data_IF_958108271099
#
_entry.id   IF_958108271099
#
_cell.length_a   1.000
_cell.length_b   1.000
_cell.length_c   1.000
_cell.angle_alpha   90.00
_cell.angle_beta   90.00
_cell.angle_gamma   90.00
#
_symmetry.space_group_name_H-M   'P 1'
#
loop_
_entity.id
_entity.type
_entity.pdbx_description
1 polymer ?
#
# COMPACT_ATOMS: atom_id res chain seq x y z
N UNK A 1 19.86 7.45 15.59
CA UNK A 1 19.90 7.60 14.05
C UNK A 1 18.34 6.67 13.80
N UNK A 2 18.23 5.70 14.67
CA UNK A 2 16.84 5.53 14.61
C UNK A 2 15.80 6.33 15.40
N UNK A 3 15.81 7.26 16.16
CA UNK A 3 15.17 8.07 16.59
C UNK A 3 14.37 8.99 15.30
N UNK A 4 15.10 9.02 14.50
CA UNK A 4 14.94 10.32 13.50
C UNK A 4 13.77 9.46 12.54
N UNK A 5 14.04 8.27 11.88
CA UNK A 5 13.36 7.65 11.54
C UNK A 5 11.56 7.64 11.27
N UNK A 6 11.16 7.49 13.18
CA UNK A 6 9.98 7.87 13.61
C UNK A 6 9.35 8.99 13.34
N UNK A 7 10.36 10.00 13.29
CA UNK A 7 9.77 11.70 13.16
C UNK A 7 10.27 12.40 12.72
N UNK A 8 10.36 12.00 11.26
CA UNK A 8 10.48 12.56 9.88
C UNK A 8 9.33 13.26 9.66
N UNK A 9 8.64 14.18 9.71
CA UNK A 9 7.48 14.13 8.71
C UNK A 9 7.14 13.49 7.12
N UNK A 10 5.99 13.36 7.09
CA UNK A 10 5.76 12.73 5.42
C UNK A 10 6.62 14.23 4.55
N UNK A 11 6.73 15.14 4.39
CA UNK A 11 7.85 15.56 3.73
C UNK A 11 9.13 15.80 3.36
N UNK A 12 9.78 14.46 3.98
CA UNK A 12 11.29 14.12 4.10
C UNK A 12 11.93 15.13 4.25
N UNK A 13 11.48 16.16 5.53
CA UNK A 13 12.33 17.06 5.74
C UNK A 13 12.60 17.12 6.88
N UNK A 14 13.69 16.82 7.73
CA UNK A 14 13.85 16.62 9.23
C UNK A 14 13.65 18.11 9.68
N UNK A 15 12.85 17.94 11.15
CA UNK A 15 12.62 19.67 11.69
C UNK A 15 13.53 20.11 12.15
N UNK A 16 14.82 18.82 12.75
CA UNK A 16 15.75 19.18 13.77
C UNK A 16 17.43 19.30 12.84
N UNK A 17 17.56 18.68 11.68
CA UNK A 17 18.38 18.98 10.81
C UNK A 17 18.37 19.85 9.24
N UNK A 18 19.64 20.25 9.25
CA UNK A 18 20.70 21.00 7.78
C UNK A 18 20.06 20.62 6.98
N UNK A 19 19.02 21.97 5.91
CA UNK A 19 18.58 21.75 4.85
C UNK A 19 19.70 21.25 3.69
N UNK A 20 20.74 20.25 4.50
CA UNK A 20 21.57 19.67 3.37
C UNK A 20 21.30 18.37 3.07
N UNK A 21 20.57 17.86 3.81
CA UNK A 21 20.17 16.36 3.61
C UNK A 21 18.74 16.54 3.42
N UNK A 22 18.48 16.82 2.08
CA UNK A 22 17.29 16.18 1.45
C UNK A 22 17.31 14.73 1.13
N UNK A 23 16.93 14.18 2.09
CA UNK A 23 16.08 12.94 1.59
C UNK A 23 15.08 13.35 0.66
N UNK A 24 14.74 12.44 -0.78
CA UNK A 24 13.71 12.87 -1.71
C UNK A 24 12.18 12.16 -0.53
N UNK A 25 11.15 13.11 -0.83
CA UNK A 25 9.87 12.58 -0.30
C UNK A 25 9.49 11.17 -0.18
N UNK A 26 9.85 10.61 0.67
CA UNK A 26 10.15 9.26 1.30
C UNK A 26 8.48 8.24 0.73
N UNK A 27 7.98 8.58 -0.26
CA UNK A 27 6.18 8.21 -0.48
C UNK A 27 6.13 8.22 -1.70
N UNK A 28 6.01 6.92 -2.31
CA UNK A 28 5.22 6.88 -3.80
C UNK A 28 3.79 7.06 -4.02
N UNK A 29 3.47 8.12 -4.54
CA UNK A 29 1.92 8.38 -4.44
C UNK A 29 1.62 7.35 -6.04
N UNK A 30 0.60 6.29 -5.70
CA UNK A 30 0.34 5.73 -6.54
C UNK A 30 -1.43 6.02 -6.96
N UNK A 31 -1.71 6.68 -7.97
CA UNK A 31 -3.17 7.28 -8.12
C UNK A 31 -3.85 6.40 -9.52
N UNK A 32 -4.98 5.75 -9.28
CA UNK A 32 -5.35 5.48 -9.90
C UNK A 32 -6.28 6.31 -11.22
N UNK A 33 -6.39 5.22 -12.49
CA UNK A 33 -6.53 6.85 -13.21
C UNK A 33 -8.15 7.66 -13.47
N UNK A 34 -8.92 7.31 -12.69
CA UNK A 34 -9.59 7.79 -11.90
C UNK A 34 -9.50 9.02 -10.65
N UNK A 35 -8.49 8.82 -9.83
CA UNK A 35 -7.96 9.61 -9.06
C UNK A 35 -7.51 10.84 -9.52
N UNK A 36 -6.61 10.34 -10.92
CA UNK A 36 -5.54 11.53 -11.82
C UNK A 36 -6.64 12.46 -12.61
N UNK A 37 -7.78 11.80 -12.86
CA UNK A 37 -9.05 12.86 -13.74
C UNK A 37 -10.02 13.61 -12.76
N UNK A 38 -9.95 13.40 -11.26
CA UNK A 38 -10.40 13.55 -10.28
C UNK A 38 -9.73 14.81 -9.71
N UNK A 39 -8.19 14.56 -9.64
CA UNK A 39 -7.30 15.56 -9.37
C UNK A 39 -7.07 16.76 -10.62
N UNK A 40 -7.13 16.80 -11.82
CA UNK A 40 -7.10 17.56 -12.82
C UNK A 40 -8.09 17.72 -13.01
N UNK A 41 -9.67 17.52 -12.71
CA UNK A 41 -10.72 18.29 -12.42
C UNK A 41 -10.73 19.62 -11.37
N UNK A 42 -10.45 19.20 -10.22
CA UNK A 42 -10.05 19.99 -8.88
C UNK A 42 -9.09 21.21 -9.35
N UNK A 43 -7.79 20.67 -9.99
CA UNK A 43 -7.00 21.46 -10.55
C UNK A 43 -7.46 22.73 -11.86
N UNK A 44 -8.06 22.13 -12.61
CA UNK A 44 -8.61 23.02 -13.33
C UNK A 44 -9.38 24.34 -13.07
N UNK A 45 -10.69 23.59 -12.16
CA UNK A 45 -11.48 24.73 -11.13
C UNK A 45 -10.60 25.55 -10.09
N UNK A 46 -9.43 25.46 -9.30
CA UNK A 46 -8.65 26.00 -8.90
C UNK A 46 -8.49 27.40 -10.05
N UNK A 47 -7.48 26.81 -11.12
CA UNK A 47 -6.88 27.82 -12.00
C UNK A 47 -7.83 28.85 -12.58
N UNK A 48 -9.75 28.24 -12.59
CA UNK A 48 -10.15 29.30 -12.91
C UNK A 48 -10.93 30.34 -12.21
N UNK A 49 -10.65 29.67 -10.46
CA UNK A 49 -11.17 30.42 -9.62
C UNK A 49 -10.12 31.36 -9.27
N UNK A 50 -8.86 31.15 -9.48
CA UNK A 50 -7.56 31.94 -9.73
C UNK A 50 -7.26 32.93 -10.28
N UNK A 51 -8.08 32.83 -11.40
CA UNK A 51 -8.42 33.77 -12.56
C UNK A 51 -8.93 34.88 -11.95
N UNK A 52 -10.65 34.26 -11.60
CA UNK A 52 -11.74 34.69 -11.37
C UNK A 52 -11.09 35.51 -9.98
N UNK A 53 -10.40 35.70 -9.15
CA UNK A 53 -10.37 35.84 -7.77
C UNK A 53 -8.71 37.31 -7.91
N UNK A 54 -8.00 37.03 -8.84
CA UNK A 54 -7.02 38.14 -9.16
C UNK A 54 -6.97 39.36 -8.64
N UNK A 55 -8.45 39.58 -10.08
CA UNK A 55 -8.45 41.16 -9.68
C UNK A 55 -9.03 41.67 -8.06
N UNK A 56 -9.23 40.73 -7.57
CA UNK A 56 -10.17 41.07 -6.38
C UNK A 56 -8.84 41.43 -5.44
N UNK A 57 -7.91 40.56 -5.27
CA UNK A 57 -7.32 39.82 -4.16
C UNK A 57 -5.99 40.98 -4.95
N UNK A 58 -5.49 41.84 -6.37
CA UNK A 58 -4.67 42.85 -6.79
C UNK A 58 -5.01 43.90 -6.12
N UNK A 59 -6.55 44.14 -5.55
CA UNK A 59 -6.99 45.51 -5.11
C UNK A 59 -7.05 45.18 -3.55
N UNK A 60 -6.55 44.12 -2.93
CA UNK A 60 -6.90 44.04 -1.14
C UNK A 60 -5.33 44.14 -0.70
N UNK A 61 -4.50 43.67 -2.32
CA UNK A 61 -3.05 44.13 -1.68
C UNK A 61 -2.41 45.60 -2.19
N UNK A 62 -3.15 46.30 -2.84
CA UNK A 62 -3.14 47.97 -2.79
C UNK A 62 -3.52 48.65 -1.87
N UNK A 63 -4.75 48.10 -1.24
CA UNK A 63 -5.83 48.87 -0.27
C UNK A 63 -4.81 48.43 0.72
N UNK A 64 -3.96 47.27 1.28
CA UNK A 64 -2.90 46.76 2.32
C UNK A 64 -1.83 47.39 2.32
N UNK A 65 -1.09 47.79 1.01
CA UNK A 65 0.15 48.70 1.14
C UNK A 65 -0.05 49.63 1.39
N UNK A 66 -1.59 50.62 0.63
CA UNK A 66 -1.56 52.06 1.16
C UNK A 66 -1.88 52.15 2.69
N UNK A 67 -2.34 51.38 3.37
CA UNK A 67 -2.41 51.34 4.79
C UNK A 67 -1.08 51.25 5.37
N UNK A 68 -0.45 50.50 4.73
CA UNK A 68 1.06 50.75 6.28
C UNK A 68 1.97 51.74 5.62
N UNK A 69 1.37 52.70 4.76
CA UNK A 69 1.93 53.52 4.31
C UNK A 69 1.35 55.28 5.02
N UNK A 70 -0.01 55.31 5.72
CA UNK A 70 -1.01 55.95 6.56
C UNK A 70 -0.74 56.33 7.70
N UNK A 71 0.27 55.47 8.46
CA UNK A 71 0.72 55.57 10.14
C UNK A 71 1.51 56.30 10.02
N UNK A 72 2.36 56.74 9.08
CA UNK A 72 3.57 58.03 9.06
C UNK A 72 5.12 57.90 9.62
N UNK A 73 5.21 56.40 9.79
CA UNK A 73 6.32 55.39 10.52
C UNK A 73 6.33 54.74 9.33
N UNK A 74 7.12 54.24 8.22
CA UNK A 74 7.67 53.23 7.28
C UNK A 74 8.36 51.99 8.28
N UNK A 75 8.03 52.70 9.86
CA UNK A 75 9.16 51.43 10.68
C UNK A 75 8.34 50.82 11.42
N UNK A 76 6.89 51.34 12.26
CA UNK A 76 6.10 50.30 12.87
C UNK A 76 5.79 49.15 12.50
N UNK A 77 7.03 47.99 12.27
CA UNK A 77 7.18 46.40 11.79
C UNK A 77 6.60 45.79 13.07
N UNK A 78 5.43 46.00 13.38
CA UNK A 78 4.54 45.09 13.80
C UNK A 78 4.35 43.63 13.43
N UNK A 79 4.95 42.58 12.61
CA UNK A 79 4.79 41.07 12.01
C UNK A 79 5.47 41.23 10.56
N UNK A 80 5.68 42.05 10.09
CA UNK A 80 6.54 42.22 8.98
C UNK A 80 8.12 41.66 9.05
N UNK A 81 8.73 40.63 7.73
CA UNK A 81 10.00 39.95 8.09
C UNK A 81 11.20 40.94 8.24
N UNK A 82 12.02 40.66 9.09
CA UNK A 82 13.45 41.51 9.36
C UNK A 82 14.01 41.55 7.80
N UNK A 83 14.18 41.01 7.01
CA UNK A 83 15.11 41.47 5.64
C UNK A 83 14.07 42.79 5.32
N UNK A 84 12.78 42.43 5.18
CA UNK A 84 12.11 43.66 4.78
C UNK A 84 12.08 44.99 5.99
N UNK A 85 12.04 44.87 7.05
CA UNK A 85 12.29 45.66 7.65
C UNK A 85 13.59 46.31 8.12
N UNK A 86 14.74 46.00 7.32
CA UNK A 86 15.67 46.62 7.19
C UNK A 86 15.97 47.35 5.94
N UNK A 87 15.13 46.65 4.75
CA UNK A 87 14.90 47.69 3.69
C UNK A 87 14.44 48.64 3.65
N UNK A 88 13.63 48.88 4.62
CA UNK A 88 12.48 49.95 4.75
C UNK A 88 13.05 50.87 5.51
N UNK A 89 13.52 50.45 6.33
CA UNK A 89 14.89 51.43 7.17
C UNK A 89 15.61 52.59 6.45
N UNK A 90 16.02 52.17 5.06
CA UNK A 90 16.64 53.11 4.19
C UNK A 90 15.95 54.46 3.27
N UNK A 91 16.07 55.27 4.20
CA UNK A 91 15.25 56.57 3.13
C UNK A 91 15.23 56.08 2.12
N UNK A 92 13.53 56.63 1.35
CA UNK A 92 13.34 56.64 0.15
C UNK A 92 14.27 56.99 -1.02
N UNK A 93 14.72 58.18 -0.84
CA UNK A 93 15.71 58.43 -1.42
C UNK A 93 16.89 58.02 -1.61
N UNK A 94 17.33 56.81 -1.19
CA UNK A 94 18.24 56.13 -1.43
C UNK A 94 18.70 54.82 -1.41
N UNK A 95 17.88 54.35 -1.73
CA UNK A 95 16.94 52.77 -2.76
C UNK A 95 17.17 52.85 -3.68
N UNK A 96 18.10 51.98 -3.89
CA UNK A 96 18.16 51.21 -5.36
C UNK A 96 16.68 50.90 -6.25
N UNK A 97 17.05 50.58 -7.44
CA UNK A 97 15.99 50.37 -8.27
C UNK A 97 15.63 48.65 -8.18
N UNK A 98 16.97 47.77 -7.09
CA UNK A 98 16.93 46.39 -6.92
C UNK A 98 16.46 46.37 -5.32
N UNK A 99 16.61 47.38 -4.79
CA UNK A 99 16.23 47.89 -3.53
C UNK A 99 14.24 47.73 -3.64
N UNK A 100 14.15 48.49 -4.25
CA UNK A 100 12.66 48.74 -4.72
C UNK A 100 11.83 47.00 -4.96
N UNK A 101 12.38 46.74 -6.55
CA UNK A 101 12.18 45.48 -6.51
C UNK A 101 11.76 44.08 -5.46
N UNK A 102 13.09 44.54 -4.63
CA UNK A 102 12.94 43.24 -3.44
C UNK A 102 11.95 43.86 -2.77
N UNK A 103 11.80 44.99 -1.95
CA UNK A 103 10.63 45.10 -1.24
C UNK A 103 9.19 44.97 -1.77
N UNK A 104 9.30 45.26 -2.82
CA UNK A 104 7.63 44.78 -3.65
C UNK A 104 7.22 43.15 -3.13
N UNK A 105 8.09 42.50 -3.76
CA UNK A 105 8.78 40.90 -3.94
C UNK A 105 7.90 40.37 -2.49
N UNK A 106 8.83 41.00 -1.52
CA UNK A 106 8.77 40.94 -0.35
C UNK A 106 7.58 41.12 0.30
N UNK A 107 7.06 42.33 0.02
CA UNK A 107 5.51 42.33 0.62
C UNK A 107 4.55 41.52 -0.01
N UNK A 108 4.46 41.51 -1.73
CA UNK A 108 3.68 40.10 -1.99
C UNK A 108 3.76 39.03 -1.64
N UNK A 109 4.80 38.37 -1.18
CA UNK A 109 5.02 37.21 -0.37
C UNK A 109 4.98 37.40 0.59
N UNK A 110 4.94 38.38 1.44
CA UNK A 110 4.18 38.42 3.22
C UNK A 110 2.85 38.62 2.94
N UNK A 111 2.22 39.18 2.30
CA UNK A 111 0.46 39.56 2.13
C UNK A 111 -0.04 37.85 1.41
N UNK A 112 0.85 37.20 0.03
CA UNK A 112 -0.26 35.94 0.44
C UNK A 112 -0.02 35.10 1.31
N UNK A 113 1.33 35.18 1.58
CA UNK A 113 1.66 34.31 2.83
C UNK A 113 0.42 34.04 4.46
N UNK A 114 0.85 35.54 4.71
CA UNK A 114 0.08 35.48 6.22
C UNK A 114 -1.39 36.33 6.11
N UNK A 115 -1.35 37.90 5.17
CA UNK A 115 -2.71 38.52 5.19
C UNK A 115 -3.86 38.05 4.26
N UNK A 116 -3.56 37.72 2.82
CA UNK A 116 -4.37 36.89 2.31
C UNK A 116 -5.63 35.90 3.08
N UNK A 117 -5.24 35.39 4.06
CA UNK A 117 -6.21 34.72 4.73
C UNK A 117 -7.34 35.26 5.36
N UNK A 118 -6.95 36.82 5.62
CA UNK A 118 -7.89 37.65 6.28
C UNK A 118 -8.64 38.43 5.34
N UNK A 119 -8.59 38.54 4.21
CA UNK A 119 -9.54 38.65 3.43
C UNK A 119 -10.62 37.86 2.43
N UNK A 120 -10.27 36.61 3.13
CA UNK A 120 -10.78 35.22 2.33
C UNK A 120 -12.48 35.58 2.77
N UNK A 121 -12.91 36.15 3.55
CA UNK A 121 -14.04 36.49 3.85
C UNK A 121 -15.10 37.45 3.46
N UNK A 122 -14.15 38.45 2.58
CA UNK A 122 -14.49 39.46 1.98
C UNK A 122 -14.30 39.57 0.77
N UNK A 123 -13.57 38.32 0.19
CA UNK A 123 -14.12 37.80 -1.79
C UNK A 123 -14.32 36.53 -1.36
N UNK A 124 -15.47 36.34 -2.13
CA UNK A 124 -16.20 35.46 -2.07
C UNK A 124 -15.42 34.02 -2.94
N UNK A 125 -15.33 34.57 -3.65
CA UNK A 125 -14.16 33.81 -5.12
C UNK A 125 -12.58 33.34 -4.31
N UNK A 126 -12.20 33.67 -3.53
CA UNK A 126 -10.96 33.33 -2.56
C UNK A 126 -11.68 32.25 -1.74
N UNK A 127 -12.33 32.82 -0.65
CA UNK A 127 -12.79 31.26 0.02
C UNK A 127 -13.29 29.85 -0.37
N UNK A 128 -13.94 30.22 -2.06
CA UNK A 128 -14.49 29.09 -2.51
C UNK A 128 -13.00 28.34 -2.85
N UNK A 129 -11.51 28.87 -3.42
CA UNK A 129 -10.72 28.73 -3.93
C UNK A 129 -9.81 28.43 -2.61
N UNK A 130 -10.07 28.82 -1.59
CA UNK A 130 -9.21 27.89 -0.35
C UNK A 130 -9.67 27.00 0.11
N UNK A 131 -11.42 26.77 -0.19
CA UNK A 131 -12.20 25.01 -0.02
C UNK A 131 -11.44 24.36 -0.62
N UNK A 132 -11.57 24.81 -2.01
CA UNK A 132 -11.43 23.81 -3.15
C UNK A 132 -9.97 22.92 -2.96
N UNK A 133 -9.14 24.11 -2.38
CA UNK A 133 -7.73 23.71 -2.20
C UNK A 133 -7.24 22.72 -0.95
N UNK A 134 -8.52 22.95 0.05
CA UNK A 134 -8.04 22.04 1.48
C UNK A 134 -9.12 20.93 0.47
N UNK A 135 -10.53 20.42 0.20
CA UNK A 135 -10.81 19.61 -0.51
C UNK A 135 -9.99 18.72 -1.55
N UNK A 136 -8.98 19.29 -2.05
CA UNK A 136 -8.19 18.53 -3.27
C UNK A 136 -6.72 18.37 -1.83
N UNK A 137 -6.57 18.60 -0.95
CA UNK A 137 -5.52 17.87 0.06
C UNK A 137 -6.26 17.28 0.74
N UNK A 138 -7.46 16.83 1.28
CA UNK A 138 -8.11 16.14 1.67
C UNK A 138 -8.28 14.59 1.21
N UNK A 139 -8.83 15.38 -0.37
CA UNK A 139 -9.03 14.09 -1.46
C UNK A 139 -7.46 13.13 -1.52
N UNK A 140 -6.01 14.11 -1.65
CA UNK A 140 -5.02 13.73 -1.89
C UNK A 140 -4.81 12.62 -0.65
N UNK A 141 -4.97 13.01 0.60
CA UNK A 141 -4.30 12.57 1.43
C UNK A 141 -5.10 11.30 2.07
N UNK A 142 -6.72 11.22 1.71
CA UNK A 142 -8.05 9.96 2.18
C UNK A 142 -7.84 9.03 0.78
N UNK A 143 -7.25 9.63 -0.30
CA UNK A 143 -8.06 8.66 -1.85
C UNK A 143 -6.49 8.37 -2.41
N UNK A 144 -5.73 8.77 -2.50
CA UNK A 144 -4.33 8.21 -3.14
C UNK A 144 -3.53 7.47 -1.92
N UNK A 145 -3.00 5.91 -2.67
CA UNK A 145 -2.39 5.42 -1.88
C UNK A 145 -1.27 5.85 -1.88
N UNK A 146 -0.65 6.11 -0.56
CA UNK A 146 0.74 6.76 -0.29
C UNK A 146 1.95 5.23 0.59
N UNK A 147 2.90 5.50 -0.60
CA UNK A 147 3.58 3.94 0.32
C UNK A 147 4.74 4.40 0.33
N UNK A 148 5.57 4.08 1.50
CA UNK A 148 6.58 4.26 2.01
C UNK A 148 7.84 3.87 1.43
N UNK A 149 8.31 4.53 0.78
CA UNK A 149 9.48 3.81 -0.35
C UNK A 149 11.36 4.65 0.19
N UNK A 150 11.78 3.27 0.89
CA UNK A 150 13.18 3.80 1.00
C UNK A 150 14.53 3.36 -0.79
N UNK A 151 14.95 3.86 -0.72
CA UNK A 151 16.03 4.04 -1.91
C UNK A 151 17.27 3.92 -1.01
N UNK A 152 18.41 3.34 -1.35
CA UNK A 152 19.71 3.37 -1.57
C UNK A 152 20.16 4.51 -2.27
N UNK A 153 20.88 5.58 -2.09
CA UNK A 153 21.89 6.65 -2.62
C UNK A 153 22.79 5.92 -4.20
N UNK A 154 23.30 4.91 -3.45
CA UNK A 154 24.16 3.96 -4.06
C UNK A 154 23.63 2.99 -3.60
N UNK A 155 24.11 1.85 -5.18
CA UNK A 155 23.89 0.28 -5.07
C UNK A 155 24.40 -0.93 -3.89
N UNK A 156 24.14 -1.32 -2.82
CA UNK A 156 24.58 -1.86 -2.25
C UNK A 156 26.04 -2.87 -2.93
N UNK A 157 27.56 -2.91 -2.76
CA UNK A 157 27.83 -4.02 -3.22
C UNK A 157 28.02 -5.31 -2.06
N UNK A 158 27.56 -6.18 -3.20
CA UNK A 158 27.18 -8.02 -1.80
C UNK A 158 28.87 -8.75 -3.18
N UNK A 159 29.41 -9.33 -1.95
CA UNK A 159 30.32 -10.36 -2.13
C UNK A 159 30.27 -11.47 -1.41
N UNK A 160 30.92 -12.46 -2.03
CA UNK A 160 30.63 -13.87 -1.60
C UNK A 160 31.33 -13.90 -0.47
N UNK A 161 30.98 -14.50 0.70
CA UNK A 161 32.30 -14.90 1.77
C UNK A 161 32.53 -15.80 1.69
N UNK A 162 34.19 -15.73 2.29
CA UNK A 162 34.74 -17.19 2.81
C UNK A 162 34.06 -18.05 3.90
N UNK A 163 33.29 -18.73 3.47
CA UNK A 163 32.28 -20.08 4.84
C UNK A 163 31.57 -19.05 5.26
N UNK A 164 31.01 -17.82 4.78
CA UNK A 164 29.97 -17.34 5.44
C UNK A 164 30.63 -15.88 6.47
N UNK A 165 32.23 -16.00 6.63
CA UNK A 165 32.60 -14.98 7.50
C UNK A 165 32.71 -14.00 7.04
N UNK A 166 31.47 -12.84 7.84
CA UNK A 166 31.64 -11.45 7.23
C UNK A 166 32.51 -10.63 7.00
N UNK A 167 33.38 -10.75 7.98
CA UNK A 167 35.03 -9.97 7.76
C UNK A 167 35.66 -10.50 6.64
N UNK A 168 35.85 -11.85 5.54
CA UNK A 168 36.54 -12.08 4.50
C UNK A 168 35.69 -12.02 3.39
N UNK A 169 35.65 -11.05 2.45
CA UNK A 169 34.74 -10.84 1.56
C UNK A 169 35.47 -11.17 0.40
N UNK A 170 35.26 -11.79 0.13
CA UNK A 170 36.00 -12.29 -1.74
C UNK A 170 34.95 -11.84 -2.97
N UNK A 171 34.75 -12.01 -4.09
CA UNK A 171 34.42 -11.64 -5.24
C UNK A 171 32.92 -11.23 -4.64
N UNK A 172 32.60 -9.54 -5.63
CA UNK A 172 31.58 -8.97 -6.12
C UNK A 172 30.46 -9.81 -6.64
N UNK A 173 29.68 -9.89 -6.15
CA UNK A 173 28.63 -10.92 -7.01
C UNK A 173 27.17 -9.56 -7.79
N UNK A 174 27.18 -9.65 -8.98
CA UNK A 174 26.00 -8.76 -9.55
C UNK A 174 25.26 -9.65 -9.48
N UNK A 175 23.88 -8.60 -9.96
CA UNK A 175 22.06 -9.06 -9.56
C UNK A 175 22.06 -9.84 -11.43
N UNK A 176 22.23 -11.03 -10.57
CA UNK A 176 21.82 -12.14 -11.68
C UNK A 176 21.19 -13.79 -11.16
N UNK A 177 20.06 -14.02 -12.35
CA UNK A 177 19.42 -15.32 -11.87
C UNK A 177 20.63 -16.71 -12.12
N UNK A 178 20.46 -17.87 -11.31
CA UNK A 178 21.65 -19.03 -11.20
C UNK A 178 21.54 -19.43 -13.01
N UNK A 179 22.95 -20.07 -12.98
CA UNK A 179 22.98 -20.15 -14.71
C UNK A 179 22.04 -21.26 -15.08
N UNK A 180 21.79 -22.24 -14.26
CA UNK A 180 21.18 -22.99 -13.92
C UNK A 180 19.15 -23.11 -14.70
N UNK A 181 19.41 -21.96 -14.80
CA UNK A 181 17.91 -21.57 -14.80
C UNK A 181 17.60 -20.19 -15.83
N UNK A 182 16.53 -19.75 -16.66
CA UNK A 182 16.73 -19.30 -17.45
C UNK A 182 17.69 -17.82 -17.34
N UNK A 183 17.92 -17.17 -18.36
CA UNK A 183 18.76 -15.74 -17.90
C UNK A 183 17.64 -15.02 -17.98
N UNK A 184 18.14 -13.37 -17.56
CA UNK A 184 16.92 -12.26 -16.99
C UNK A 184 16.52 -12.23 -19.04
N UNK A 185 15.09 -11.58 -18.94
CA UNK A 185 14.50 -10.84 -20.07
C UNK A 185 15.53 -9.29 -20.43
N UNK A 186 15.32 -10.13 -21.67
CA UNK A 186 16.00 -8.81 -22.91
C UNK A 186 15.59 -7.04 -22.23
N UNK A 187 16.24 -6.27 -21.51
CA UNK A 187 16.25 -5.20 -21.58
C UNK A 187 15.33 -5.16 -19.65
N UNK A 188 15.01 -5.92 -19.36
CA UNK A 188 15.03 -6.46 -18.22
C UNK A 188 15.87 -5.75 -17.01
N UNK A 189 15.30 -4.98 -15.71
CA UNK A 189 16.41 -3.97 -15.01
C UNK A 189 17.39 -5.32 -14.32
N UNK A 190 18.45 -5.15 -13.72
CA UNK A 190 18.96 -5.42 -12.79
C UNK A 190 18.71 -5.48 -11.44
N UNK A 191 17.67 -5.25 -11.35
CA UNK A 191 16.94 -5.09 -9.57
C UNK A 191 15.61 -6.20 -9.27
N UNK A 192 14.92 -5.70 -8.44
CA UNK A 192 13.44 -6.64 -7.99
C UNK A 192 12.49 -5.83 -9.18
N UNK A 193 12.94 -5.19 -10.11
CA UNK A 193 11.52 -5.20 -10.85
C UNK A 193 11.98 -6.35 -12.42
N UNK A 194 13.28 -6.23 -12.76
CA UNK A 194 13.74 -7.50 -13.32
C UNK A 194 13.39 -8.81 -13.21
N UNK A 195 13.34 -8.84 -11.42
CA UNK A 195 13.63 -10.39 -10.79
C UNK A 195 11.83 -10.80 -10.89
N UNK A 196 10.81 -9.79 -10.56
CA UNK A 196 9.93 -9.95 -11.02
C UNK A 196 9.51 -10.38 -12.36
N UNK A 197 9.43 -9.31 -13.49
CA UNK A 197 9.58 -9.90 -14.73
C UNK A 197 9.74 -11.04 -15.00
N UNK A 198 11.35 -11.31 -14.51
CA UNK A 198 11.76 -13.03 -14.81
C UNK A 198 11.01 -14.66 -14.03
N UNK A 199 10.83 -13.69 -13.17
CA UNK A 199 9.76 -14.95 -12.03
C UNK A 199 8.54 -15.42 -13.41
N UNK A 200 8.08 -14.48 -13.76
CA UNK A 200 6.66 -14.17 -14.56
C UNK A 200 6.39 -14.68 -16.21
N UNK A 201 8.47 -14.88 -16.37
CA UNK A 201 8.33 -15.12 -17.59
C UNK A 201 7.98 -16.23 -18.36
N UNK A 202 7.53 -16.27 -19.56
CA UNK A 202 7.22 -17.61 -20.13
C UNK A 202 8.40 -18.73 -20.31
N UNK A 203 9.50 -18.32 -20.03
CA UNK A 203 10.80 -19.22 -20.39
C UNK A 203 11.08 -19.87 -18.76
N UNK A 204 10.36 -19.15 -17.35
CA UNK A 204 10.39 -19.37 -15.93
C UNK A 204 9.75 -20.97 -16.00
N UNK A 205 10.45 -22.01 -15.44
CA UNK A 205 9.64 -23.41 -15.33
C UNK A 205 9.09 -23.63 -14.30
N UNK A 206 9.18 -22.72 -12.88
CA UNK A 206 8.75 -23.33 -12.00
C UNK A 206 7.22 -22.24 -11.36
N UNK A 207 7.48 -21.13 -11.72
CA UNK A 207 6.39 -20.18 -11.06
C UNK A 207 5.19 -20.90 -11.24
N UNK A 208 4.94 -20.83 -12.50
CA UNK A 208 3.01 -21.82 -13.14
C UNK A 208 2.72 -22.86 -12.54
N UNK A 209 3.44 -23.63 -12.24
CA UNK A 209 3.77 -25.28 -11.95
C UNK A 209 3.56 -25.06 -10.48
N UNK A 210 4.25 -24.47 -9.63
CA UNK A 210 4.11 -24.63 -8.31
C UNK A 210 2.69 -23.61 -7.81
N UNK A 211 2.11 -21.86 -8.67
CA UNK A 211 1.22 -21.86 -8.08
C UNK A 211 0.06 -23.23 -8.53
N UNK A 212 -0.24 -23.70 -9.16
CA UNK A 212 -1.05 -24.42 -10.02
C UNK A 212 -1.21 -25.56 -8.90
N UNK A 213 -0.32 -26.10 -8.51
CA UNK A 213 -0.01 -26.92 -7.92
C UNK A 213 -0.76 -26.73 -6.40
N UNK A 214 -0.27 -25.56 -5.92
CA UNK A 214 -0.68 -24.77 -4.44
C UNK A 214 -2.36 -25.06 -4.55
N UNK A 215 -2.94 -24.41 -5.90
CA UNK A 215 -4.21 -24.16 -5.85
C UNK A 215 -4.62 -25.69 -5.89
N UNK A 216 -4.43 -26.76 -6.56
CA UNK A 216 -4.53 -28.18 -6.65
C UNK A 216 -4.77 -28.39 -5.55
N UNK A 217 -3.66 -28.44 -4.65
CA UNK A 217 -3.21 -29.05 -2.87
C UNK A 217 -4.70 -28.24 -2.20
N UNK A 218 -5.58 -26.70 -2.14
CA UNK A 218 -6.74 -25.99 -1.40
C UNK A 218 -8.10 -27.36 -1.70
N UNK A 219 -7.87 -28.56 -3.00
CA UNK A 219 -8.86 -28.50 -3.32
C UNK A 219 -8.79 -29.95 -3.22
N UNK A 220 -7.93 -30.40 -3.27
CA UNK A 220 -7.83 -32.14 -2.76
C UNK A 220 -6.77 -32.55 -1.73
N UNK A 221 -6.46 -31.55 -1.04
CA UNK A 221 -5.47 -31.69 0.29
C UNK A 221 -4.35 -32.11 0.04
N UNK A 222 -3.94 -32.69 -1.17
CA UNK A 222 -2.75 -32.52 -1.54
C UNK A 222 -2.45 -32.20 -2.75
N UNK A 223 -1.07 -31.77 -3.06
CA UNK A 223 -0.57 -31.23 -4.42
C UNK A 223 -0.05 -32.04 -5.56
N UNK A 224 -0.52 -32.28 -7.12
CA UNK A 224 0.22 -32.76 -7.70
C UNK A 224 1.79 -33.61 -7.20
N UNK A 225 2.16 -32.28 -6.82
CA UNK A 225 3.84 -32.77 -6.27
C UNK A 225 3.33 -32.72 -4.95
N UNK A 226 3.59 -33.63 -4.01
CA UNK A 226 2.89 -33.87 -2.50
C UNK A 226 3.76 -32.15 -2.03
N UNK A 227 5.31 -32.20 -2.00
CA UNK A 227 6.07 -31.06 -1.54
C UNK A 227 5.74 -29.72 -1.97
N UNK A 228 5.04 -28.98 -1.85
CA UNK A 228 4.55 -27.34 -2.32
C UNK A 228 5.89 -26.28 -1.97
N UNK A 229 6.95 -27.00 -1.20
CA UNK A 229 7.44 -25.72 -0.68
C UNK A 229 8.94 -26.46 -2.22
N UNK A 230 9.53 -28.01 -2.27
CA UNK A 230 10.59 -28.07 -3.04
C UNK A 230 9.65 -28.98 -4.47
N UNK A 231 10.40 -27.98 -5.47
CA UNK A 231 10.28 -29.02 -6.76
C UNK A 231 10.98 -29.16 -7.46
N UNK A 232 12.45 -29.06 -6.81
CA UNK A 232 13.76 -30.05 -6.94
C UNK A 232 14.27 -31.44 -7.18
N UNK A 233 15.09 -31.61 -7.18
CA UNK A 233 15.30 -33.20 -7.60
C UNK A 233 15.57 -34.14 -5.94
N UNK A 234 15.20 -33.49 -5.18
CA UNK A 234 14.27 -34.02 -3.58
C UNK A 234 13.38 -33.90 -3.45
N UNK A 235 12.96 -33.45 -4.17
CA UNK A 235 11.22 -33.85 -4.59
C UNK A 235 10.65 -34.86 -5.19
N UNK A 236 9.22 -35.32 -4.34
CA UNK A 236 8.81 -36.59 -5.05
C UNK A 236 8.29 -36.34 -6.66
N UNK A 237 8.86 -37.23 -7.59
CA UNK A 237 8.55 -37.31 -9.17
C UNK A 237 6.92 -37.14 -8.91
N UNK A 238 6.37 -36.29 -9.81
CA UNK A 238 4.66 -36.03 -9.84
C UNK A 238 4.35 -37.22 -10.98
N UNK A 239 3.33 -37.84 -9.98
CA UNK A 239 2.37 -39.31 -10.91
C UNK A 239 1.48 -38.95 -11.83
N UNK A 240 1.40 -37.25 -12.48
CA UNK A 240 0.48 -37.19 -13.09
C UNK A 240 1.33 -35.54 -13.84
N UNK A 241 2.28 -35.82 -13.88
CA UNK A 241 3.27 -34.42 -14.42
C UNK A 241 2.57 -34.00 -15.85
N UNK A 242 2.18 -34.56 -16.78
CA UNK A 242 1.60 -34.36 -18.12
C UNK A 242 0.46 -32.89 -17.41
N UNK A 243 -0.68 -33.96 -16.58
CA UNK A 243 -1.58 -32.33 -16.07
C UNK A 243 -1.22 -31.42 -15.03
N UNK A 244 0.07 -31.76 -14.45
CA UNK A 244 0.44 -30.42 -14.01
C UNK A 244 1.26 -29.60 -14.78
N UNK A 245 1.63 -29.69 -16.50
CA UNK A 245 2.53 -29.05 -17.32
C UNK A 245 1.20 -28.29 -17.94
N UNK A 246 0.20 -29.54 -18.38
CA UNK A 246 -1.16 -28.88 -18.90
C UNK A 246 -1.71 -27.33 -18.05
N UNK A 247 -1.80 -27.65 -17.02
CA UNK A 247 -2.44 -26.82 -15.64
C UNK A 247 -1.80 -25.16 -16.13
N UNK A 248 -0.35 -25.72 -15.89
CA UNK A 248 0.86 -24.33 -15.57
C UNK A 248 0.86 -23.85 -17.02
N UNK A 249 0.77 -24.29 -17.66
CA UNK A 249 0.50 -23.38 -19.37
C UNK A 249 -1.00 -22.63 -19.81
N UNK A 250 -1.42 -23.30 -18.91
CA UNK A 250 -3.25 -22.82 -19.18
C UNK A 250 -3.29 -22.25 -18.25
N UNK A 251 -2.64 -21.92 -17.29
CA UNK A 251 -2.59 -20.73 -16.25
C UNK A 251 -2.30 -19.57 -16.51
N UNK A 252 -1.10 -19.59 -17.11
CA UNK A 252 0.01 -18.74 -17.65
C UNK A 252 -0.73 -17.84 -18.88
N UNK A 253 -1.15 -18.63 -19.67
CA UNK A 253 -1.68 -18.51 -21.28
C UNK A 253 -2.98 -17.36 -20.94
N UNK A 254 -3.69 -17.56 -20.12
CA UNK A 254 -5.10 -16.87 -19.42
C UNK A 254 -4.61 -15.64 -18.62
N UNK A 255 -3.85 -14.98 -18.37
CA UNK A 255 -3.40 -14.34 -17.79
C UNK A 255 -3.47 -14.30 -16.18
N UNK A 256 -2.69 -15.63 -16.40
CA UNK A 256 -2.53 -15.98 -14.47
C UNK A 256 -4.07 -15.66 -13.73
N UNK A 257 -4.43 -16.49 -14.24
CA UNK A 257 -6.62 -15.66 -13.95
C UNK A 257 -6.85 -17.34 -12.64
N UNK A 258 -6.73 -16.96 -11.46
CA UNK A 258 -7.07 -17.36 -10.32
C UNK A 258 -7.86 -18.56 -10.78
N UNK A 259 -9.31 -17.82 -11.45
CA UNK A 259 -10.89 -17.87 -10.97
C UNK A 259 -10.82 -18.54 -12.40
N UNK A 260 -10.16 -18.66 -13.35
CA UNK A 260 -10.01 -19.31 -14.58
C UNK A 260 -9.92 -20.95 -14.21
N UNK A 261 -8.34 -20.98 -13.81
CA UNK A 261 -7.88 -22.38 -13.20
C UNK A 261 -8.80 -23.24 -12.18
N UNK A 262 -9.17 -22.20 -11.26
CA UNK A 262 -10.41 -22.83 -10.14
C UNK A 262 -11.53 -23.62 -11.09
N UNK A 263 -11.88 -22.51 -12.07
CA UNK A 263 -13.37 -22.78 -12.79
C UNK A 263 -13.03 -24.44 -13.18
N UNK A 264 -12.21 -24.80 -13.77
CA UNK A 264 -11.08 -25.70 -14.86
C UNK A 264 -11.54 -27.02 -13.87
N UNK A 265 -10.63 -27.10 -12.66
CA UNK A 265 -10.99 -27.62 -11.53
C UNK A 265 -11.74 -28.20 -11.07
N UNK A 266 -12.61 -26.93 -10.47
CA UNK A 266 -14.23 -27.76 -10.02
C UNK A 266 -15.37 -28.28 -11.05
N UNK A 267 -15.14 -28.08 -12.15
CA UNK A 267 -16.01 -28.48 -13.59
C UNK A 267 -15.36 -29.47 -13.65
N UNK A 268 -14.10 -30.08 -13.13
CA UNK A 268 -13.22 -31.71 -13.94
C UNK A 268 -14.25 -32.56 -13.64
N UNK A 269 -13.89 -33.80 -14.57
CA UNK A 269 -14.59 -35.10 -13.69
C UNK A 269 -13.99 -35.59 -12.67
N UNK A 270 -12.79 -35.44 -12.33
CA UNK A 270 -11.55 -35.96 -11.25
C UNK A 270 -12.63 -35.16 -9.75
N UNK A 271 -12.66 -34.10 -9.87
CA UNK A 271 -13.82 -33.24 -8.81
C UNK A 271 -15.30 -33.36 -8.54
N UNK A 272 -15.91 -33.62 -9.88
CA UNK A 272 -17.29 -33.96 -9.69
C UNK A 272 -17.44 -35.49 -9.39
N UNK A 273 -16.25 -36.43 -9.19
CA UNK A 273 -16.32 -37.36 -8.76
C UNK A 273 -17.45 -37.74 -7.75
N UNK A 274 -17.79 -38.98 -7.19
CA UNK A 274 -18.66 -40.00 -6.12
C UNK A 274 -17.30 -39.78 -4.85
N UNK A 275 -17.76 -39.36 -3.88
CA UNK A 275 -16.51 -39.60 -2.63
C UNK A 275 -16.57 -40.65 -2.00
N UNK A 276 -17.01 -41.87 -2.28
CA UNK A 276 -17.27 -43.07 -1.66
C UNK A 276 -15.78 -44.01 -1.69
N UNK A 277 -16.16 -44.63 -0.53
CA UNK A 277 -14.70 -44.96 -0.26
C UNK A 277 -15.28 -46.47 -0.06
N UNK A 278 -14.27 -47.42 -0.63
CA UNK A 278 -14.37 -49.08 -0.88
C UNK A 278 -13.45 -49.66 -0.47
N UNK A 279 -13.23 -50.88 -0.54
CA UNK A 279 -11.69 -51.66 0.76
C UNK A 279 -11.07 -51.76 -0.59
N UNK A 280 -11.08 -51.80 -1.61
CA UNK A 280 -10.34 -51.77 -3.22
C UNK A 280 -9.34 -50.57 -3.46
N UNK A 281 -10.70 -49.62 -3.21
CA UNK A 281 -9.98 -48.04 -3.36
C UNK A 281 -8.55 -47.99 -2.49
N UNK A 282 -9.03 -48.42 -1.46
CA UNK A 282 -7.77 -48.19 -0.47
C UNK A 282 -6.68 -49.47 -0.55
N UNK A 283 -7.01 -50.81 -0.63
CA UNK A 283 -6.12 -51.11 -1.22
C UNK A 283 -4.64 -50.31 -2.29
N UNK A 284 -5.85 -50.54 -3.41
CA UNK A 284 -5.06 -49.41 -4.35
C UNK A 284 -4.14 -48.27 -4.50
N UNK A 285 -4.68 -47.37 -3.56
CA UNK A 285 -4.41 -46.31 -3.34
C UNK A 285 -4.66 -45.53 -1.69
N UNK A 286 -4.13 -46.05 -0.68
CA UNK A 286 -4.68 -45.26 0.16
C UNK A 286 -3.86 -43.85 0.55
N UNK A 287 -3.13 -43.46 -0.16
CA UNK A 287 -3.02 -41.91 0.10
C UNK A 287 -3.85 -41.18 -1.37
N UNK A 288 -4.62 -41.73 -1.12
CA UNK A 288 -5.51 -40.84 -2.93
C UNK A 288 -5.01 -40.11 -3.93
N UNK A 289 -3.37 -40.73 -4.05
CA UNK A 289 -2.51 -39.96 -5.05
C UNK A 289 -3.11 -39.60 -6.46
N UNK A 290 -3.97 -40.78 -6.82
CA UNK A 290 -4.73 -40.93 -8.22
C UNK A 290 -6.23 -40.59 -8.23
N UNK A 291 -6.66 -39.40 -7.04
CA UNK A 291 -7.38 -38.82 -6.89
C UNK A 291 -8.63 -39.73 -7.71
N UNK A 292 -8.76 -40.85 -6.93
CA UNK A 292 -10.14 -41.66 -6.96
C UNK A 292 -11.25 -41.07 -6.02
N UNK A 293 -10.98 -40.58 -5.03
CA UNK A 293 -11.74 -40.18 -3.96
C UNK A 293 -11.76 -38.62 -3.40
N UNK A 294 -12.65 -37.73 -3.08
CA UNK A 294 -12.37 -36.83 -2.33
C UNK A 294 -10.99 -36.91 -0.86
N UNK A 295 -10.23 -36.03 -0.89
CA UNK A 295 -9.30 -36.26 0.44
C UNK A 295 -10.24 -35.93 1.56
N UNK A 296 -9.96 -36.64 2.81
CA UNK A 296 -10.06 -35.79 4.28
C UNK A 296 -9.25 -34.60 4.32
N UNK A 297 -9.40 -33.73 4.92
CA UNK A 297 -8.43 -32.50 5.36
C UNK A 297 -9.24 -31.60 6.20
N UNK A 298 -8.66 -31.07 7.16
CA UNK A 298 -9.04 -29.65 8.16
C UNK A 298 -9.08 -28.35 7.19
N UNK A 299 -10.88 -27.82 7.04
CA UNK A 299 -10.51 -26.70 6.94
C UNK A 299 -10.01 -25.41 8.02
N UNK A 300 -9.48 -24.79 6.88
CA UNK A 300 -9.47 -23.26 7.96
C UNK A 300 -10.59 -22.51 8.87
N UNK A 301 -10.60 -22.51 10.16
CA UNK A 301 -11.83 -21.81 10.61
C UNK A 301 -12.38 -20.75 10.10
N UNK A 302 -11.67 -19.88 9.41
CA UNK A 302 -12.24 -18.47 8.60
C UNK A 302 -13.41 -19.30 7.77
N UNK A 303 -12.88 -20.49 6.98
CA UNK A 303 -13.58 -21.36 5.79
C UNK A 303 -14.89 -21.89 6.47
N UNK A 304 -14.64 -22.39 7.80
CA UNK A 304 -15.65 -22.96 8.15
C UNK A 304 -16.58 -22.11 8.97
N UNK A 305 -16.42 -21.24 9.68
CA UNK A 305 -17.32 -20.00 9.81
C UNK A 305 -17.99 -19.69 8.62
N UNK A 306 -17.64 -19.34 7.60
CA UNK A 306 -18.39 -18.76 6.41
C UNK A 306 -19.62 -19.81 6.01
N UNK A 307 -18.90 -20.98 5.99
CA UNK A 307 -19.75 -22.07 5.42
C UNK A 307 -20.75 -22.24 6.40
N UNK A 308 -20.76 -22.11 7.93
CA UNK A 308 -21.53 -22.15 8.81
C UNK A 308 -22.88 -21.08 8.62
N UNK A 309 -22.64 -20.17 8.28
CA UNK A 309 -23.34 -18.95 7.93
C UNK A 309 -23.90 -19.37 6.14
N UNK A 310 -23.21 -19.80 5.46
CA UNK A 310 -23.84 -20.11 3.72
C UNK A 310 -24.78 -21.19 4.27
N UNK A 311 -24.82 -22.38 4.79
CA UNK A 311 -25.48 -23.32 5.12
C UNK A 311 -26.94 -22.90 6.26
N UNK A 312 -26.94 -22.20 6.87
CA UNK A 312 -27.76 -21.07 7.53
C UNK A 312 -28.66 -19.98 7.01
N UNK A 313 -28.20 -19.62 5.78
CA UNK A 313 -28.37 -18.82 4.68
C UNK A 313 -28.19 -17.13 5.54
N UNK A 314 -27.23 -17.49 6.27
CA UNK A 314 -27.11 -15.81 7.33
C UNK A 314 -25.60 -15.54 6.50
N UNK A 315 -25.46 -15.63 5.55
CA UNK A 315 -24.16 -14.87 5.22
C UNK A 315 -24.10 -14.06 4.01
N UNK A 316 -23.67 -13.07 4.40
CA UNK A 316 -23.72 -11.74 3.56
C UNK A 316 -22.20 -11.83 2.54
N UNK A 317 -22.71 -11.95 1.11
CA UNK A 317 -21.95 -12.13 -0.08
C UNK A 317 -21.39 -11.16 -0.77
N UNK A 318 -21.32 -9.63 0.37
CA UNK A 318 -20.65 -8.55 -0.16
C UNK A 318 -19.81 -8.62 -0.17
N UNK A 319 -19.12 -8.26 -1.56
CA UNK A 319 -17.79 -8.34 -1.59
C UNK A 319 -16.96 -6.60 -1.91
N UNK A 320 -16.41 -6.64 -0.74
CA UNK A 320 -15.26 -5.15 -0.90
C UNK A 320 -16.15 -4.23 0.32
N UNK A 321 -15.45 -3.03 0.74
CA UNK A 321 -15.89 -1.90 1.87
C UNK A 321 -15.42 -2.18 3.19
N UNK A 322 -15.08 -1.30 3.91
CA UNK A 322 -14.49 -1.90 5.01
C UNK A 322 -14.30 -2.52 5.99
N UNK A 323 -13.48 -3.30 7.03
CA UNK A 323 -13.48 -3.91 7.99
C UNK A 323 -14.55 -4.43 8.62
N UNK A 324 -15.34 -5.54 9.33
CA UNK A 324 -16.20 -5.52 10.08
C UNK A 324 -15.71 -5.98 11.52
N UNK A 325 -16.93 -5.90 12.26
CA UNK A 325 -16.11 -6.07 13.65
C UNK A 325 -17.30 -6.78 14.37
N UNK A 326 -17.86 -8.02 13.96
CA UNK A 326 -18.17 -9.47 14.72
C UNK A 326 -18.51 -9.19 16.06
N UNK A 327 -19.46 -10.44 16.65
CA UNK A 327 -19.48 -10.16 18.13
C UNK A 327 -18.20 -10.43 18.42
N UNK A 328 -17.93 -9.70 19.87
CA UNK A 328 -17.02 -9.90 20.38
C UNK A 328 -17.35 -10.16 22.26
N UNK A 329 -16.47 -10.69 23.23
CA UNK A 329 -17.01 -10.31 24.19
C UNK A 329 -16.21 -9.07 25.05
N UNK A 330 -16.94 -8.19 26.22
CA UNK A 330 -16.37 -6.80 26.57
C UNK A 330 -15.46 -7.36 27.22
N UNK A 331 -14.32 -6.44 27.45
CA UNK A 331 -12.99 -6.04 27.88
C UNK A 331 -11.92 -6.77 27.63
N UNK A 332 -12.26 -7.74 26.47
CA UNK A 332 -11.15 -8.38 25.92
C UNK A 332 -9.31 -7.46 25.26
N UNK A 333 -10.19 -5.82 25.23
CA UNK A 333 -9.44 -4.56 24.62
C UNK A 333 -8.77 -4.14 26.18
N UNK A 334 -9.16 -4.17 27.18
CA UNK A 334 -8.65 -3.50 28.48
C UNK A 334 -7.48 -3.49 28.69
N UNK A 335 -7.24 -4.81 28.99
CA UNK A 335 -6.06 -5.24 29.25
C UNK A 335 -4.70 -4.67 28.52
N UNK A 336 -5.13 -4.60 27.08
CA UNK A 336 -3.79 -4.21 25.81
C UNK A 336 -4.35 -2.71 25.79
N UNK A 337 -4.66 -1.67 26.97
CA UNK A 337 -4.40 -0.21 26.80
C UNK A 337 -3.76 0.59 27.74
N UNK A 338 -2.56 0.17 27.65
CA UNK A 338 -0.86 -0.08 28.36
C UNK A 338 -1.01 1.43 27.94
N UNK A 339 -0.88 2.03 27.13
CA UNK A 339 -0.66 3.09 26.35
C UNK A 339 -1.66 4.33 26.03
N UNK A 340 -1.92 5.34 25.76
CA UNK A 340 -3.00 6.31 24.92
C UNK A 340 -2.76 5.55 23.74
N UNK A 341 -1.54 5.09 23.03
CA UNK A 341 -1.73 5.38 21.43
C UNK A 341 -2.25 4.03 21.09
N UNK A 342 -2.24 2.87 22.18
CA UNK A 342 -2.93 1.56 22.43
C UNK A 342 -4.06 1.35 22.71
N UNK A 343 -4.76 2.21 22.95
CA UNK A 343 -6.11 2.52 23.57
C UNK A 343 -6.74 2.44 21.85
N UNK A 344 -8.33 1.13 22.38
CA UNK A 344 -8.21 0.85 20.97
C UNK A 344 -9.95 -0.01 21.56
N UNK A 345 -10.81 1.14 21.46
CA UNK A 345 -12.57 0.73 21.78
C UNK A 345 -13.07 0.01 20.19
N UNK A 346 -13.17 -1.13 20.33
CA UNK A 346 -13.71 -2.13 19.21
C UNK A 346 -15.28 -1.78 18.95
N UNK A 347 -15.05 -1.52 17.70
CA UNK A 347 -16.55 -0.66 17.86
C UNK A 347 -17.81 -1.69 16.77
N UNK A 348 -18.29 -2.48 17.77
CA UNK A 348 -19.26 -3.49 17.58
C UNK A 348 -19.88 -3.42 15.99
N UNK A 349 -20.02 -4.20 14.94
CA UNK A 349 -20.70 -4.05 14.12
C UNK A 349 -22.05 -4.85 14.37
N UNK A 350 -23.20 -4.02 13.57
CA UNK A 350 -24.32 -4.70 13.71
C UNK A 350 -25.28 -5.02 12.39
N UNK A 351 -26.20 -5.57 12.60
CA UNK A 351 -26.90 -6.02 11.29
C UNK A 351 -26.49 -7.09 10.56
N UNK A 352 -26.03 -6.95 9.17
CA UNK A 352 -25.75 -7.77 8.40
C UNK A 352 -24.27 -8.04 8.05
N UNK A 353 -23.59 -6.90 8.54
CA UNK A 353 -22.17 -6.90 8.91
C UNK A 353 -21.41 -7.96 10.03
N UNK A 354 -22.51 -8.25 10.87
CA UNK A 354 -21.81 -9.54 11.82
C UNK A 354 -21.93 -10.84 11.17
N UNK A 355 -22.06 -11.16 9.85
CA UNK A 355 -22.41 -12.24 8.89
C UNK A 355 -21.75 -12.18 7.88
N UNK A 356 -20.94 -11.28 7.42
CA UNK A 356 -19.88 -11.00 6.74
C UNK A 356 -19.05 -12.06 6.93
N UNK A 357 -18.68 -12.13 5.50
CA UNK A 357 -17.37 -13.33 5.28
C UNK A 357 -15.98 -13.10 5.66
N UNK A 358 -15.80 -13.82 6.37
CA UNK A 358 -14.82 -14.06 7.50
C UNK A 358 -13.19 -13.17 6.60
N UNK A 359 -13.16 -13.07 5.25
CA UNK A 359 -12.11 -12.04 5.17
C UNK A 359 -12.04 -10.62 5.28
N UNK A 360 -13.44 -10.57 5.45
CA UNK A 360 -13.60 -8.77 5.97
C UNK A 360 -13.23 -8.53 7.22
N UNK A 361 -13.48 -9.46 8.16
CA UNK A 361 -13.67 -9.61 9.62
C UNK A 361 -12.12 -8.77 10.07
N UNK A 362 -12.04 -7.83 10.68
CA UNK A 362 -11.41 -6.86 11.68
C UNK A 362 -10.21 -8.17 12.08
N UNK A 363 -8.96 -8.20 12.30
CA UNK A 363 -8.43 -9.03 13.03
C UNK A 363 -6.87 -8.34 13.51
N UNK A 364 -6.32 -8.09 14.91
CA UNK A 364 -4.94 -7.48 15.24
C UNK A 364 -4.81 -8.85 15.85
N UNK A 365 -3.28 -9.14 15.86
CA UNK A 365 -2.62 -9.65 16.15
C UNK A 365 -2.15 -10.33 17.83
N UNK A 366 -2.71 -8.83 18.73
CA UNK A 366 -3.11 -9.62 20.24
C UNK A 366 -4.03 -10.10 20.43
N UNK A 367 -5.43 -10.01 19.25
CA UNK A 367 -6.58 -10.33 19.90
C UNK A 367 -7.37 -10.93 18.70
N UNK A 368 -7.49 -12.12 19.11
CA UNK A 368 -7.96 -13.10 17.81
C UNK A 368 -9.69 -12.81 17.77
N UNK A 369 -10.43 -12.93 16.51
CA UNK A 369 -11.74 -12.86 17.09
C UNK A 369 -12.42 -14.25 17.50
N UNK A 370 -12.81 -13.38 18.89
CA UNK A 370 -13.62 -14.44 19.03
C UNK A 370 -14.76 -15.47 18.86
N UNK A 371 -14.92 -15.15 17.71
CA UNK A 371 -15.94 -15.86 16.84
C UNK A 371 -15.25 -17.09 15.74
N UNK A 372 -13.96 -17.23 15.66
CA UNK A 372 -13.30 -18.18 15.20
C UNK A 372 -12.57 -19.02 16.18
N UNK A 373 -12.71 -20.07 16.11
CA UNK A 373 -11.72 -21.27 16.37
C UNK A 373 -10.56 -22.17 15.91
N UNK A 374 -8.93 -22.29 17.17
CA UNK A 374 -8.32 -22.57 16.23
C UNK A 374 -7.67 -21.30 15.55
N UNK A 375 -7.53 -19.80 16.10
CA UNK A 375 -6.77 -18.77 15.49
C UNK A 375 -5.55 -18.86 15.93
N UNK A 376 -4.36 -18.40 14.90
CA UNK A 376 -3.16 -18.65 14.61
C UNK A 376 -2.56 -18.11 16.01
N UNK A 377 -1.52 -18.69 17.21
CA UNK A 377 -1.24 -18.18 18.06
C UNK A 377 -0.22 -17.17 17.59
N UNK A 378 -0.37 -16.23 19.11
CA UNK A 378 0.53 -15.07 18.77
C UNK A 378 1.81 -14.84 18.39
N UNK A 379 2.41 -15.68 18.07
CA UNK A 379 4.01 -15.82 18.49
C UNK A 379 4.51 -16.87 16.70
N UNK A 380 3.11 -17.35 16.06
CA UNK A 380 3.65 -18.00 14.87
C UNK A 380 2.95 -17.14 13.79
N UNK A 381 4.06 -16.26 13.26
CA UNK A 381 3.36 -15.31 12.10
C UNK A 381 3.74 -16.09 10.80
N UNK A 382 2.45 -16.80 9.94
CA UNK A 382 2.70 -17.51 8.58
C UNK A 382 2.01 -16.22 7.78
N UNK A 383 2.42 -15.64 7.22
CA UNK A 383 2.30 -14.23 6.72
C UNK A 383 2.10 -15.17 5.50
N UNK A 384 0.37 -16.04 5.04
CA UNK A 384 -0.16 -16.06 3.88
C UNK A 384 -0.93 -14.93 3.78
N UNK A 385 -0.12 -13.95 3.15
CA UNK A 385 -1.31 -12.30 2.58
C UNK A 385 -1.49 -13.39 1.11
N UNK A 386 -3.15 -13.62 1.36
CA UNK A 386 -4.24 -14.13 -0.01
C UNK A 386 -3.74 -12.79 -1.13
#
# INVERSE_FOLDING_TARGET
MMDAFNRVPESGTPQFYSSRIRVGRPVLELPTEENRQRIAAFESQIAALEAEAKPAIEVALAAWKAGLKADGNESDAAGLPEPLVTLLAKPAGERSDEDKLAIDQQLQAHFDAKVRGEFSDKIPPLAKLDRLRKNLSEYKADQIPRVMVMSDAQPRQTHVLDRGAYLSPRDEVKFATPQFLPPLPDGAPANRLGLAQWLVSPEHPLTARVQVNRIWQHFFGHGIVKTAEDFGVQSEYPIHKDLLDWLAVEFREHGWSMKHIIRGIVNSATYRQQSRITTELLQRDAENRLYARASRFRLPSMVLRDWAFSASGLLDAKIGGAPVYPYQPGEVWEALAITKERDFTYPSSSGKDLYRRSLYTFWRRTVSPANMFDASDRHRSIAQCL
#
